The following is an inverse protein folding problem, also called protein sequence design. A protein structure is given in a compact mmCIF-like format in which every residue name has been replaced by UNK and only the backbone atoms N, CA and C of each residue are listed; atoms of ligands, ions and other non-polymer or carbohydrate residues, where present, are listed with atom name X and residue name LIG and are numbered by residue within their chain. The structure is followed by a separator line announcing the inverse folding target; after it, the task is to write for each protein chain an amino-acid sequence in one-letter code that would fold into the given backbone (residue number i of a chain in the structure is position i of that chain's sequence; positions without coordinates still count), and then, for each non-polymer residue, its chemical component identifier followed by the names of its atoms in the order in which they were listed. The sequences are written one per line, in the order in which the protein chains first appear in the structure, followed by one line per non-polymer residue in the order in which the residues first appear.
data_IF_399563056280
#
_entry.id   IF_399563056280
#
_cell.length_a   1.000
_cell.length_b   1.000
_cell.length_c   1.000
_cell.angle_alpha   90.00
_cell.angle_beta   90.00
_cell.angle_gamma   90.00
#
_symmetry.space_group_name_H-M   'P 1'
#
loop_
_entity.id
_entity.type
_entity.pdbx_description
1 polymer ?
#
# COMPACT_ATOMS: atom_id res chain seq x y z
N UNK A 1 21.13 5.41 -7.31
CA UNK A 1 20.75 4.33 -8.09
C UNK A 1 19.29 5.41 -9.09
N UNK A 2 19.47 5.34 -9.98
CA UNK A 2 18.29 6.01 -10.94
C UNK A 2 17.60 4.36 -11.09
N UNK A 3 15.96 4.23 -10.28
CA UNK A 3 14.82 3.37 -10.86
C UNK A 3 14.85 3.66 -12.15
N UNK A 4 14.38 2.49 -12.88
CA UNK A 4 14.18 2.94 -13.98
C UNK A 4 12.21 3.37 -14.15
N UNK A 5 11.86 3.80 -14.87
CA UNK A 5 10.61 4.06 -15.14
C UNK A 5 9.73 3.17 -14.75
N UNK A 6 9.98 2.16 -15.01
CA UNK A 6 9.53 0.80 -15.16
C UNK A 6 9.34 0.27 -13.39
N UNK A 7 10.50 0.17 -13.02
CA UNK A 7 10.81 0.35 -11.45
C UNK A 7 9.44 0.92 -10.76
N UNK A 8 9.93 1.94 -11.22
CA UNK A 8 8.73 2.95 -10.36
C UNK A 8 7.53 2.97 -10.51
N UNK A 9 6.98 2.67 -11.83
CA UNK A 9 5.63 2.11 -11.92
C UNK A 9 5.07 1.03 -11.53
N UNK A 10 6.00 -0.28 -11.09
CA UNK A 10 5.66 -1.45 -10.52
C UNK A 10 5.73 -0.95 -9.15
N UNK A 11 6.14 -0.52 -8.38
CA UNK A 11 6.36 0.14 -6.78
C UNK A 11 4.96 0.59 -6.85
N UNK A 12 4.06 1.44 -7.38
CA UNK A 12 3.31 2.50 -7.52
C UNK A 12 1.92 1.80 -7.84
N UNK A 13 2.02 0.52 -8.30
CA UNK A 13 1.30 -0.41 -8.54
C UNK A 13 0.96 -1.23 -7.59
N UNK A 14 2.03 -1.59 -7.11
CA UNK A 14 2.22 -2.44 -5.50
C UNK A 14 1.13 -1.70 -4.42
N UNK A 15 1.64 -0.28 -4.28
CA UNK A 15 0.78 0.89 -2.96
C UNK A 15 -0.52 0.74 -3.43
N UNK A 16 -1.26 1.14 -4.86
CA UNK A 16 -2.47 0.94 -4.89
C UNK A 16 -3.04 -0.14 -4.89
N UNK A 17 -2.52 -1.49 -4.76
CA UNK A 17 -3.16 -2.60 -5.01
C UNK A 17 -3.29 -2.90 -3.58
N UNK A 18 -2.17 -2.52 -1.71
CA UNK A 18 -2.81 -2.33 -1.34
C UNK A 18 -3.42 -1.28 -0.78
N UNK A 19 -3.59 0.01 -1.09
CA UNK A 19 -4.53 0.65 -1.10
C UNK A 19 -6.36 0.26 -1.47
N UNK A 20 -6.45 -0.62 -2.23
CA UNK A 20 -7.80 -1.08 -3.03
C UNK A 20 -7.86 -2.24 -2.03
N UNK A 21 -7.16 -3.09 -1.23
CA UNK A 21 -6.95 -3.97 0.03
C UNK A 21 -7.82 -3.19 1.20
N UNK A 22 -6.80 -2.55 1.45
CA UNK A 22 -7.66 -1.44 3.12
C UNK A 22 -8.89 -0.73 2.23
N UNK A 23 -9.45 -0.44 1.39
CA UNK A 23 -10.72 -0.09 0.99
C UNK A 23 -11.95 -1.17 1.07
N UNK A 24 -11.14 -2.25 0.39
CA UNK A 24 -12.06 -3.71 1.07
C UNK A 24 -12.27 -3.74 2.46
N UNK A 25 -11.06 -4.05 3.01
CA UNK A 25 -11.62 -4.37 4.40
C UNK A 25 -12.40 -3.14 5.29
N UNK A 26 -12.56 -1.89 5.07
CA UNK A 26 -13.09 -0.98 5.10
C UNK A 26 -14.88 -1.42 4.87
N UNK A 27 -15.05 -1.77 3.59
CA UNK A 27 -16.25 -1.86 3.20
C UNK A 27 -16.79 -3.36 3.81
N UNK A 28 -16.06 -4.25 3.86
CA UNK A 28 -16.48 -5.42 5.01
C UNK A 28 -16.62 -5.10 6.48
N UNK A 29 -16.44 -4.46 7.12
CA UNK A 29 -16.56 -3.79 8.39
C UNK A 29 -15.50 -4.70 9.34
N UNK A 30 -14.23 -5.04 8.73
CA UNK A 30 -13.43 -5.96 9.19
C UNK A 30 -12.87 -5.10 10.25
N UNK A 31 -11.96 -5.97 11.13
CA UNK A 31 -11.97 -5.12 12.88
C UNK A 31 -10.73 -4.30 12.45
N UNK A 32 -11.02 -3.01 13.40
CA UNK A 32 -9.94 -1.76 13.06
C UNK A 32 -8.69 -2.20 13.10
N UNK A 33 -8.09 -3.29 13.99
CA UNK A 33 -6.77 -3.38 14.70
C UNK A 33 -6.10 -4.05 13.02
N UNK A 34 -6.96 -4.62 12.37
CA UNK A 34 -6.46 -5.52 11.49
C UNK A 34 -5.92 -4.07 9.99
N UNK A 35 -6.99 -3.16 9.72
CA UNK A 35 -7.27 -2.11 9.02
C UNK A 35 -5.97 -1.63 9.53
N UNK A 36 -5.87 -0.93 10.49
CA UNK A 36 -4.44 -0.30 11.03
C UNK A 36 -2.91 -0.92 10.75
N UNK A 37 -2.90 -2.18 11.13
CA UNK A 37 -1.91 -2.70 10.48
C UNK A 37 -1.63 -3.14 8.79
N UNK A 38 -2.89 -2.84 8.34
CA UNK A 38 -2.34 -2.88 6.82
C UNK A 38 -2.18 -1.48 6.24
N UNK A 39 -2.60 -0.01 7.03
CA UNK A 39 -2.26 1.09 6.91
C UNK A 39 -0.29 1.32 6.87
N UNK A 40 -0.29 0.68 7.89
CA UNK A 40 1.27 0.55 8.44
C UNK A 40 1.59 0.29 7.22
N UNK A 41 1.43 -1.09 6.58
CA UNK A 41 2.01 -1.69 5.31
C UNK A 41 2.20 -0.32 4.26
N UNK A 42 1.15 0.13 4.03
CA UNK A 42 1.76 1.12 2.89
C UNK A 42 2.07 1.96 3.14
N UNK A 43 2.38 2.67 4.80
CA UNK A 43 3.35 3.93 4.65
C UNK A 43 4.63 3.46 4.73
N UNK A 44 4.96 2.05 5.25
CA UNK A 44 6.13 1.94 4.76
C UNK A 44 6.36 1.26 3.44
N UNK A 45 5.96 1.14 2.42
CA UNK A 45 5.87 0.99 1.26
C UNK A 45 6.44 2.52 0.50
N UNK A 46 5.56 3.69 1.06
CA UNK A 46 5.72 4.85 0.88
C UNK A 46 6.95 5.27 1.37
N UNK A 47 7.05 5.20 2.52
CA UNK A 47 9.02 5.19 3.07
C UNK A 47 9.80 4.83 1.76
N UNK A 48 9.91 3.92 1.68
CA UNK A 48 10.76 3.11 0.83
C UNK A 48 10.61 3.49 -0.70
N UNK A 49 9.67 4.31 -1.53
CA UNK A 49 9.58 5.30 -2.17
C UNK A 49 9.75 6.51 -2.89
N UNK A 50 10.10 7.28 -1.31
CA UNK A 50 11.21 8.20 -1.25
C UNK A 50 12.53 8.35 -0.99
#
# INVERSE_FOLDING_TARGET
MQASKKDVLNRLATIEGHLKGIRKMVDEDQYCVDILKQSYAVERALQKFE
#
